data_IF_653753332450
#
_entry.id   IF_653753332450
#
_cell.length_a   1.000
_cell.length_b   1.000
_cell.length_c   1.000
_cell.angle_alpha   90.00
_cell.angle_beta   90.00
_cell.angle_gamma   90.00
#
_symmetry.space_group_name_H-M   'P 1'
#
loop_
_entity.id
_entity.type
_entity.pdbx_description
1 polymer ?
#
# COMPACT_ATOMS: atom_id res chain seq x y z
N UNK A 1 24.85 13.18 71.75
CA UNK A 1 25.17 14.36 70.89
C UNK A 1 25.58 13.84 69.80
N UNK A 2 25.44 13.37 68.45
CA UNK A 2 23.69 13.85 68.17
C UNK A 2 23.64 15.02 67.44
N UNK A 3 24.24 14.75 65.94
CA UNK A 3 24.04 16.25 65.12
C UNK A 3 24.90 15.92 63.94
N UNK A 4 24.91 14.82 62.92
CA UNK A 4 24.96 15.24 61.30
C UNK A 4 23.47 15.12 60.56
N UNK A 5 23.33 15.68 60.11
CA UNK A 5 22.08 16.28 59.44
C UNK A 5 21.78 15.38 58.93
N UNK A 6 20.66 15.04 58.54
CA UNK A 6 19.73 14.69 57.30
C UNK A 6 19.60 15.65 56.15
N UNK A 7 19.85 15.58 55.03
CA UNK A 7 18.57 15.08 54.16
C UNK A 7 18.78 14.82 52.48
N UNK A 8 18.15 13.67 52.39
CA UNK A 8 18.26 13.07 50.89
C UNK A 8 17.12 14.37 50.83
N UNK A 9 17.30 15.11 49.25
CA UNK A 9 16.05 16.02 49.19
C UNK A 9 15.55 15.23 47.73
N UNK A 10 14.36 15.24 48.04
CA UNK A 10 13.19 14.30 47.12
C UNK A 10 12.94 14.72 46.10
N UNK A 11 13.07 13.83 45.29
CA UNK A 11 12.13 13.74 43.48
C UNK A 11 11.66 15.12 43.55
N UNK A 12 11.73 15.47 42.26
CA UNK A 12 11.02 16.26 41.34
C UNK A 12 11.47 15.93 40.01
N UNK A 13 10.75 14.89 39.58
CA UNK A 13 10.23 14.72 38.36
C UNK A 13 9.83 15.61 37.98
N UNK A 14 10.41 17.04 37.33
CA UNK A 14 9.91 17.91 36.67
C UNK A 14 9.48 17.48 35.52
N UNK A 15 8.85 16.57 34.78
CA UNK A 15 8.16 15.92 33.45
C UNK A 15 8.22 16.97 32.07
N UNK A 16 9.46 17.27 31.87
CA UNK A 16 9.83 18.33 30.29
C UNK A 16 9.16 17.23 29.30
N UNK A 17 7.05 17.53 29.54
CA UNK A 17 6.01 17.65 28.94
C UNK A 17 7.35 18.14 27.32
N UNK A 18 7.45 17.43 26.23
CA UNK A 18 7.88 17.83 24.70
C UNK A 18 6.58 18.28 24.58
N UNK A 19 6.85 19.57 24.54
CA UNK A 19 5.99 20.63 23.69
C UNK A 19 6.12 20.17 22.29
N UNK A 20 5.83 19.45 21.87
CA UNK A 20 5.47 19.49 19.70
C UNK A 20 5.28 21.09 20.10
N UNK A 21 6.53 21.56 19.71
CA UNK A 21 6.37 23.39 19.31
C UNK A 21 6.22 23.28 17.85
N UNK A 22 5.40 23.19 17.46
CA UNK A 22 4.36 23.35 16.12
C UNK A 22 4.60 25.06 15.89
N UNK A 23 5.99 25.25 15.39
CA UNK A 23 6.52 26.05 14.39
C UNK A 23 5.87 27.19 13.59
N UNK A 24 4.45 27.07 13.66
CA UNK A 24 3.11 27.80 13.22
C UNK A 24 3.58 28.48 11.85
N UNK A 25 4.42 27.39 10.89
CA UNK A 25 4.57 27.89 9.40
C UNK A 25 3.34 27.70 9.40
N UNK A 26 2.42 29.10 8.74
CA UNK A 26 1.43 29.10 7.98
C UNK A 26 1.77 28.96 6.41
N UNK A 27 1.53 27.51 5.72
CA UNK A 27 1.91 27.65 4.41
C UNK A 27 0.75 27.60 3.33
N UNK A 28 0.96 29.14 2.80
CA UNK A 28 -0.30 28.70 1.98
C UNK A 28 -0.38 27.69 0.64
N UNK A 29 -1.53 27.59 0.60
CA UNK A 29 -1.71 26.60 -0.60
C UNK A 29 -0.95 27.40 -2.03
N UNK A 30 0.47 26.64 -2.64
CA UNK A 30 0.70 26.60 -3.52
C UNK A 30 -0.53 26.43 -4.99
N UNK A 31 -1.04 25.73 -4.96
CA UNK A 31 -2.22 25.29 -5.87
C UNK A 31 -3.70 25.24 -5.17
N UNK A 32 -4.77 25.73 -5.44
CA UNK A 32 -5.99 24.75 -5.75
C UNK A 32 -6.55 23.71 -6.51
N UNK A 33 -6.92 22.80 -6.23
CA UNK A 33 -6.97 21.38 -6.65
C UNK A 33 -9.20 21.43 -6.64
N UNK A 34 -8.93 21.32 -7.72
CA UNK A 34 -10.52 21.06 -7.98
C UNK A 34 -11.08 19.37 -7.94
N UNK A 35 -11.95 19.37 -7.23
CA UNK A 35 -12.24 17.50 -7.05
C UNK A 35 -12.68 17.17 -8.12
N UNK A 36 -12.41 16.25 -8.93
CA UNK A 36 -12.15 15.72 -10.23
C UNK A 36 -13.10 14.46 -10.08
N UNK A 37 -13.89 14.29 -10.58
CA UNK A 37 -14.46 12.74 -10.62
C UNK A 37 -13.62 11.74 -11.24
N UNK A 38 -13.45 10.66 -10.19
CA UNK A 38 -12.05 9.92 -10.94
C UNK A 38 -13.24 8.20 -11.09
N UNK A 39 -13.19 7.78 -12.44
CA UNK A 39 -13.65 7.27 -12.97
C UNK A 39 -13.03 5.83 -12.78
N UNK A 40 -12.94 4.82 -12.16
CA UNK A 40 -12.24 3.12 -12.18
C UNK A 40 -11.54 2.44 -13.81
N UNK A 41 -12.37 2.47 -14.20
CA UNK A 41 -12.10 1.99 -15.94
C UNK A 41 -12.71 0.35 -15.51
N UNK A 42 -13.79 0.05 -14.82
CA UNK A 42 -14.08 -1.16 -14.38
C UNK A 42 -15.61 -1.51 -14.80
N UNK A 43 -16.03 -0.17 -15.24
CA UNK A 43 -17.59 -0.10 -14.88
C UNK A 43 -18.07 -1.04 -15.63
N UNK A 44 -17.42 -1.91 -16.95
CA UNK A 44 -17.97 -2.61 -18.15
C UNK A 44 -17.52 -4.14 -17.97
N UNK A 45 -17.09 -4.19 -17.00
CA UNK A 45 -16.32 -5.35 -16.49
C UNK A 45 -16.96 -6.15 -15.45
N UNK A 46 -17.61 -7.76 -15.35
CA UNK A 46 -17.29 -8.10 -14.68
C UNK A 46 -16.55 -9.18 -13.48
N UNK A 47 -16.48 -8.89 -11.96
CA UNK A 47 -15.32 -9.65 -10.99
C UNK A 47 -15.70 -11.05 -11.12
N UNK A 48 -14.90 -11.60 -11.68
CA UNK A 48 -15.05 -13.45 -11.93
C UNK A 48 -13.98 -14.08 -10.75
N UNK A 49 -13.23 -13.02 -9.68
CA UNK A 49 -12.32 -13.08 -8.89
C UNK A 49 -12.00 -11.99 -8.30
N UNK A 50 -11.85 -11.70 -7.00
CA UNK A 50 -11.35 -11.13 -6.48
C UNK A 50 -10.22 -11.72 -4.88
N UNK A 51 -9.45 -11.47 -4.88
CA UNK A 51 -8.68 -12.32 -3.46
C UNK A 51 -7.22 -10.89 -3.48
N UNK A 52 -7.44 -11.37 -2.10
CA UNK A 52 -6.00 -10.73 -1.69
C UNK A 52 -4.24 -11.34 -2.26
N UNK A 53 -3.53 -10.99 -3.03
CA UNK A 53 -2.29 -11.41 -2.99
C UNK A 53 -1.10 -10.70 -3.19
N UNK A 54 -0.07 -11.31 -3.01
CA UNK A 54 1.45 -10.73 -3.23
C UNK A 54 2.09 -11.49 -4.85
N UNK A 55 2.37 -10.18 -5.36
CA UNK A 55 2.59 -10.60 -6.75
C UNK A 55 4.16 -10.42 -6.40
N UNK A 56 5.07 -10.80 -7.45
CA UNK A 56 6.72 -11.55 -7.59
C UNK A 56 6.67 -10.87 -9.10
N UNK A 57 7.62 -10.53 -9.69
CA UNK A 57 8.63 -10.22 -10.80
C UNK A 57 9.98 -11.29 -10.90
N UNK A 58 10.18 -12.18 -11.22
CA UNK A 58 11.41 -12.85 -11.36
C UNK A 58 12.50 -11.58 -12.42
N UNK A 59 13.71 -12.09 -12.03
CA UNK A 59 14.75 -10.90 -12.06
C UNK A 59 15.86 -11.71 -13.00
N UNK A 60 16.09 -12.10 -14.25
CA UNK A 60 16.90 -13.02 -14.70
C UNK A 60 18.08 -12.82 -14.76
N UNK A 61 18.53 -11.62 -14.43
CA UNK A 61 20.31 -11.48 -14.30
C UNK A 61 20.64 -11.75 -12.71
N UNK A 62 19.73 -11.07 -12.20
CA UNK A 62 19.90 -11.99 -10.22
C UNK A 62 19.77 -12.75 -10.33
N UNK A 63 18.83 -13.67 -10.88
CA UNK A 63 18.28 -15.41 -11.05
C UNK A 63 17.06 -15.45 -9.53
N UNK A 64 16.41 -14.30 -9.15
CA UNK A 64 15.59 -14.11 -8.14
C UNK A 64 14.58 -13.32 -8.29
N UNK A 65 13.39 -13.67 -7.44
CA UNK A 65 12.15 -13.15 -7.65
C UNK A 65 12.50 -11.75 -6.59
N UNK A 66 11.57 -11.08 -7.04
CA UNK A 66 11.82 -9.40 -6.77
C UNK A 66 10.06 -9.19 -6.86
N UNK A 67 9.51 -8.65 -5.45
CA UNK A 67 8.41 -8.16 -4.49
C UNK A 67 7.63 -7.08 -6.05
N UNK A 68 6.71 -7.37 -6.64
CA UNK A 68 5.87 -6.27 -7.53
C UNK A 68 5.13 -5.51 -6.66
N UNK A 69 4.13 -6.05 -5.62
CA UNK A 69 2.71 -5.26 -4.93
C UNK A 69 2.24 -6.55 -4.40
N UNK A 70 1.85 -5.90 -3.25
CA UNK A 70 0.96 -6.49 -1.99
C UNK A 70 -0.42 -5.53 -2.04
N UNK A 71 -1.65 -6.67 -2.74
CA UNK A 71 -3.00 -6.10 -2.68
C UNK A 71 -4.03 -7.15 -3.12
N UNK A 72 -4.88 -6.56 -3.57
CA UNK A 72 -5.98 -7.06 -4.48
C UNK A 72 -6.05 -7.56 -5.58
N UNK A 73 -6.03 -8.71 -6.22
CA UNK A 73 -5.87 -9.30 -7.41
C UNK A 73 -7.57 -9.48 -7.97
N UNK A 74 -7.60 -8.99 -9.11
CA UNK A 74 -9.18 -8.92 -9.43
C UNK A 74 -8.98 -9.94 -11.14
N UNK A 75 -9.94 -10.63 -11.17
CA UNK A 75 -9.74 -11.14 -12.87
C UNK A 75 -11.19 -10.60 -12.90
N UNK A 76 -11.06 -10.14 -14.32
CA UNK A 76 -12.21 -8.86 -14.86
C UNK A 76 -12.88 -10.01 -16.29
N UNK A 77 -13.82 -9.98 -16.48
CA UNK A 77 -14.64 -10.44 -17.80
C UNK A 77 -15.30 -9.10 -18.12
N UNK A 78 -14.87 -8.71 -19.68
CA UNK A 78 -15.70 -7.87 -20.39
C UNK A 78 -17.14 -8.13 -20.46
N UNK A 79 -18.40 -7.50 -20.38
CA UNK A 79 -19.76 -7.70 -20.88
C UNK A 79 -19.78 -7.98 -22.13
N UNK A 80 -19.42 -6.94 -22.85
CA UNK A 80 -19.81 -7.25 -24.54
C UNK A 80 -18.58 -8.07 -24.99
N UNK A 81 -17.46 -8.12 -24.62
CA UNK A 81 -16.39 -8.44 -25.71
C UNK A 81 -15.75 -10.31 -25.06
N UNK A 82 -16.06 -10.24 -23.85
CA UNK A 82 -16.05 -11.68 -23.18
C UNK A 82 -14.70 -11.62 -22.65
N UNK A 83 -14.00 -11.07 -23.13
CA UNK A 83 -12.14 -11.50 -22.90
C UNK A 83 -11.96 -10.71 -21.55
N UNK A 84 -11.33 -11.82 -20.76
CA UNK A 84 -10.42 -11.69 -19.24
C UNK A 84 -9.11 -11.12 -19.48
N UNK A 85 -9.30 -9.63 -17.91
CA UNK A 85 -8.04 -9.43 -17.67
C UNK A 85 -7.61 -9.57 -16.48
N UNK A 86 -6.60 -9.25 -16.25
CA UNK A 86 -6.13 -9.44 -14.61
C UNK A 86 -6.15 -8.17 -14.49
N UNK A 87 -6.20 -7.25 -13.11
CA UNK A 87 -6.02 -6.52 -12.63
C UNK A 87 -5.75 -6.34 -11.46
N UNK A 88 -4.34 -5.77 -11.22
CA UNK A 88 -3.91 -6.29 -9.42
C UNK A 88 -3.28 -4.21 -8.87
N UNK A 89 -4.52 -4.03 -7.82
CA UNK A 89 -3.94 -2.99 -6.94
C UNK A 89 -3.58 -3.31 -5.81
N UNK A 90 -2.75 -1.82 -5.36
CA UNK A 90 -1.58 -2.23 -4.18
C UNK A 90 -2.91 -1.75 -2.71
N UNK A 91 -2.80 -2.36 -1.74
CA UNK A 91 -3.81 -1.78 -1.15
C UNK A 91 -3.30 -0.64 -0.33
N UNK A 92 -2.35 0.44 -0.15
CA UNK A 92 -2.45 1.68 0.06
C UNK A 92 -2.37 2.55 -0.73
N UNK A 93 -1.79 2.54 -1.66
CA UNK A 93 -1.58 3.14 -2.87
C UNK A 93 -2.29 3.43 -3.89
N UNK A 94 -3.44 2.40 -3.51
CA UNK A 94 -4.38 1.82 -4.97
C UNK A 94 -3.83 1.91 -6.51
N UNK A 95 -2.39 2.22 -6.31
CA UNK A 95 -1.28 2.17 -7.78
C UNK A 95 -1.75 0.72 -8.84
N UNK A 96 -1.92 0.26 -9.80
CA UNK A 96 -2.34 -0.67 -10.28
C UNK A 96 -0.86 -1.22 -10.46
N UNK A 97 -0.37 -2.39 -10.04
CA UNK A 97 1.08 -3.03 -10.01
C UNK A 97 0.47 -4.32 -11.36
N UNK A 98 -0.47 -5.00 -11.98
CA UNK A 98 -0.41 -5.30 -13.14
C UNK A 98 -2.31 -5.13 -13.70
N UNK A 99 -1.72 -5.15 -15.12
CA UNK A 99 -3.03 -4.67 -16.00
C UNK A 99 -2.42 -5.94 -17.09
N UNK A 100 -3.54 -7.06 -17.44
CA UNK A 100 -2.89 -7.67 -18.84
C UNK A 100 -3.82 -8.49 -19.04
N UNK A 101 -3.97 -8.80 -20.71
CA UNK A 101 -5.19 -9.81 -21.03
C UNK A 101 -4.73 -10.74 -20.95
N UNK A 102 -5.77 -11.87 -20.13
CA UNK A 102 -5.51 -13.30 -20.25
C UNK A 102 -5.71 -13.98 -21.45
N UNK A 103 -4.54 -14.23 -21.82
CA UNK A 103 -4.34 -14.95 -22.76
C UNK A 103 -3.62 -16.31 -22.33
N UNK A 104 -4.67 -17.14 -23.23
CA UNK A 104 -3.99 -19.11 -22.56
C UNK A 104 -2.80 -19.22 -22.84
N UNK A 105 -2.46 -18.73 -24.26
CA UNK A 105 -0.75 -18.77 -24.96
C UNK A 105 0.25 -18.28 -24.34
N UNK A 106 0.64 -17.02 -23.15
CA UNK A 106 1.07 -15.74 -23.26
C UNK A 106 2.22 -16.80 -22.44
N UNK A 107 3.23 -16.83 -22.46
CA UNK A 107 4.47 -17.34 -21.90
C UNK A 107 5.33 -16.34 -20.99
N UNK A 108 4.72 -15.13 -21.28
CA UNK A 108 5.61 -14.04 -20.34
C UNK A 108 4.59 -13.98 -18.73
N UNK A 109 3.07 -14.87 -18.54
CA UNK A 109 2.38 -14.53 -17.79
C UNK A 109 3.10 -15.89 -16.64
N UNK A 110 4.26 -16.02 -16.47
CA UNK A 110 5.06 -16.53 -14.72
C UNK A 110 5.00 -15.76 -13.73
N UNK A 111 3.59 -14.64 -13.51
CA UNK A 111 3.24 -13.89 -12.82
C UNK A 111 3.28 -14.81 -11.34
N UNK A 112 4.00 -15.26 -10.37
CA UNK A 112 3.81 -15.81 -9.44
C UNK A 112 2.97 -14.68 -8.43
N UNK A 113 1.56 -15.99 -8.02
CA UNK A 113 0.73 -15.34 -7.19
C UNK A 113 0.65 -15.99 -6.20
N UNK A 114 1.64 -15.69 -5.06
CA UNK A 114 1.69 -16.61 -3.30
C UNK A 114 -0.42 -15.89 -3.19
N UNK A 115 -0.88 -16.99 -3.50
CA UNK A 115 -1.95 -16.68 -2.32
C UNK A 115 -1.76 -17.27 -1.12
N UNK A 116 -1.44 -16.61 0.10
CA UNK A 116 -1.59 -16.83 1.34
C UNK A 116 -2.81 -17.82 1.60
N UNK A 117 -3.16 -19.12 1.87
CA UNK A 117 -3.84 -20.00 2.19
C UNK A 117 -3.81 -19.73 3.82
N UNK A 118 -4.73 -18.77 4.62
CA UNK A 118 -5.22 -19.03 5.42
C UNK A 118 -7.02 -19.69 5.61
#
# INVERSE_FOLDING_TARGET
MASTDPEHREDEEAAAAGEDEDTGAQVAPIVKLEEVAVTTGEEEEDPILDLKAKLYRFDKDGNQWKERGVGTVKLLKHKESGRVRLVMRQSKTLKICANHLGSISTPNFRVCFCFSNR
#
